data_IF_500857288615
#
_entry.id   IF_500857288615
#
_cell.length_a   1.000
_cell.length_b   1.000
_cell.length_c   1.000
_cell.angle_alpha   90.00
_cell.angle_beta   90.00
_cell.angle_gamma   90.00
#
_symmetry.space_group_name_H-M   'P 1'
#
loop_
_entity.id
_entity.type
_entity.pdbx_description
1 polymer ?
#
# COMPACT_ATOMS: atom_id res chain seq x y z
N UNK A 1 -27.51 82.87 -3.44
CA UNK A 1 -25.86 82.89 -3.86
C UNK A 1 -25.88 81.21 -4.52
N UNK A 2 -25.37 80.88 -5.57
CA UNK A 2 -24.24 80.28 -6.28
C UNK A 2 -23.62 79.72 -4.92
N UNK A 3 -22.64 78.40 -4.81
CA UNK A 3 -22.04 77.69 -4.92
C UNK A 3 -21.86 76.35 -5.14
N UNK A 4 -22.15 74.93 -5.47
CA UNK A 4 -21.18 74.21 -6.11
C UNK A 4 -20.22 73.60 -5.42
N UNK A 5 -19.96 72.05 -5.66
CA UNK A 5 -19.24 71.06 -5.89
C UNK A 5 -18.53 71.11 -4.71
N UNK A 6 -18.32 69.38 -3.49
CA UNK A 6 -17.21 68.49 -4.56
C UNK A 6 -17.57 67.42 -4.55
N UNK A 7 -17.74 66.31 -4.71
CA UNK A 7 -17.61 64.68 -4.83
C UNK A 7 -15.93 64.64 -4.50
N UNK A 8 -16.30 63.39 -3.04
CA UNK A 8 -14.96 62.65 -3.58
C UNK A 8 -15.46 61.57 -2.89
N UNK A 9 -15.88 60.44 -3.68
CA UNK A 9 -15.92 58.88 -3.65
C UNK A 9 -14.48 58.23 -3.67
N UNK A 10 -14.27 57.51 -2.26
CA UNK A 10 -13.26 56.69 -2.48
C UNK A 10 -13.36 55.50 -2.23
N UNK A 11 -13.13 55.10 -3.58
CA UNK A 11 -13.05 53.34 -3.62
C UNK A 11 -12.13 52.62 -3.62
N UNK A 12 -12.29 51.83 -2.40
CA UNK A 12 -11.04 51.11 -1.29
C UNK A 12 -11.43 49.93 -2.57
N UNK A 13 -10.21 49.40 -2.93
CA UNK A 13 -10.31 47.99 -3.91
C UNK A 13 -9.40 47.43 -2.95
N UNK A 14 -10.15 46.56 -2.30
CA UNK A 14 -9.68 45.70 -1.62
C UNK A 14 -9.15 44.59 -2.52
N UNK A 15 -8.04 44.68 -2.79
CA UNK A 15 -7.15 43.28 -3.26
C UNK A 15 -7.94 41.60 -2.87
N UNK A 16 -8.41 40.93 -3.35
CA UNK A 16 -8.74 39.67 -3.10
C UNK A 16 -7.35 38.62 -2.93
N UNK A 17 -6.84 38.55 -2.36
CA UNK A 17 -5.54 37.52 -2.58
C UNK A 17 -6.22 36.23 -2.33
N UNK A 18 -6.60 35.69 -3.50
CA UNK A 18 -6.49 34.75 -4.41
C UNK A 18 -5.49 33.98 -3.93
N UNK A 19 -5.56 32.97 -2.50
CA UNK A 19 -4.45 32.22 -2.05
C UNK A 19 -5.10 30.87 -3.33
N UNK A 20 -3.81 30.39 -3.62
CA UNK A 20 -3.59 29.06 -4.73
C UNK A 20 -3.06 28.19 -3.31
N UNK A 21 -4.33 28.20 -3.08
CA UNK A 21 -4.59 26.60 -1.84
C UNK A 21 -3.78 25.29 -3.35
N UNK A 22 -2.72 25.67 -3.40
CA UNK A 22 -2.11 24.08 -3.90
C UNK A 22 -2.40 22.66 -3.39
N UNK A 23 -3.92 22.68 -3.58
CA UNK A 23 -4.40 21.09 -2.96
C UNK A 23 -3.11 19.93 -3.84
N UNK A 24 -2.17 19.77 -2.68
CA UNK A 24 -0.96 19.04 -3.43
C UNK A 24 -2.02 17.58 -3.15
N UNK A 25 -2.23 17.06 -4.41
CA UNK A 25 -2.85 15.99 -4.60
C UNK A 25 -2.12 14.90 -3.57
N UNK A 26 -2.75 14.20 -2.50
CA UNK A 26 -2.06 13.21 -1.68
C UNK A 26 -2.18 12.32 -3.49
N UNK A 27 -0.79 11.73 -3.48
CA UNK A 27 -0.66 10.43 -4.62
C UNK A 27 -1.35 9.57 -3.56
N UNK A 28 -2.29 8.75 -4.43
CA UNK A 28 -3.21 7.94 -3.21
C UNK A 28 -2.47 6.71 -3.54
N UNK A 29 -1.38 6.30 -3.18
CA UNK A 29 -0.70 4.99 -3.35
C UNK A 29 -1.25 4.12 -3.14
N UNK A 30 -1.72 3.32 -4.79
CA UNK A 30 -2.64 2.10 -4.60
C UNK A 30 -2.40 1.48 -3.58
N UNK A 31 -4.22 1.64 -2.97
CA UNK A 31 -3.69 0.33 -1.69
C UNK A 31 -4.69 -1.00 -2.70
N UNK A 32 -3.66 -1.97 -2.28
CA UNK A 32 -3.91 -3.20 -2.90
C UNK A 32 -4.54 -4.30 -1.49
N UNK A 33 -5.02 -5.33 -2.02
CA UNK A 33 -5.79 -6.60 -1.33
C UNK A 33 -5.12 -7.76 -1.46
N UNK A 34 -5.95 -8.65 -0.78
CA UNK A 34 -5.81 -9.85 -0.80
C UNK A 34 -6.26 -10.73 -2.17
N UNK A 35 -5.39 -11.35 -2.84
CA UNK A 35 -6.56 -12.52 -3.92
C UNK A 35 -7.82 -12.69 -3.78
N UNK A 36 -8.61 -12.58 -4.42
CA UNK A 36 -10.11 -13.34 -4.45
C UNK A 36 -9.66 -14.68 -5.03
N UNK A 37 -10.49 -15.55 -3.93
CA UNK A 37 -10.29 -17.57 -3.68
C UNK A 37 -10.25 -18.04 -5.11
N UNK A 38 -10.87 -17.41 -6.49
CA UNK A 38 -11.24 -17.43 -7.78
C UNK A 38 -9.57 -17.02 -8.39
N UNK A 39 -8.67 -16.71 -8.25
CA UNK A 39 -7.49 -15.72 -8.85
C UNK A 39 -6.64 -16.83 -8.56
N UNK A 40 -6.35 -17.78 -7.33
CA UNK A 40 -5.70 -18.12 -6.76
C UNK A 40 -5.98 -19.71 -7.93
N UNK A 41 -4.75 -20.42 -8.10
CA UNK A 41 -4.60 -21.39 -8.63
C UNK A 41 -3.00 -22.66 -8.19
N UNK A 42 -3.94 -23.22 -7.66
CA UNK A 42 -2.82 -24.74 -7.55
C UNK A 42 -1.44 -24.82 -8.54
N UNK A 43 -0.41 -24.65 -8.61
CA UNK A 43 0.49 -25.11 -9.60
C UNK A 43 0.69 -26.64 -9.49
N UNK A 44 0.75 -27.06 -10.62
CA UNK A 44 0.19 -28.55 -11.00
C UNK A 44 2.19 -29.57 -10.63
N UNK A 45 2.47 -28.61 -10.77
CA UNK A 45 3.82 -29.03 -10.64
C UNK A 45 4.22 -29.65 -9.55
N UNK A 46 4.72 -28.17 -8.38
CA UNK A 46 5.37 -27.75 -7.14
C UNK A 46 3.96 -27.86 -6.24
N UNK A 47 2.81 -28.37 -6.34
CA UNK A 47 1.38 -28.41 -5.61
C UNK A 47 1.01 -27.28 -4.79
N UNK A 48 2.04 -26.24 -4.80
CA UNK A 48 1.53 -25.29 -3.95
C UNK A 48 0.54 -23.99 -4.66
N UNK A 49 0.02 -23.19 -4.15
CA UNK A 49 -0.61 -22.10 -4.41
C UNK A 49 -0.16 -21.38 -5.16
N UNK A 50 -0.45 -20.18 -6.02
CA UNK A 50 0.06 -19.16 -6.82
C UNK A 50 -1.24 -18.43 -7.25
N UNK A 51 -0.32 -16.66 -7.02
CA UNK A 51 -1.88 -15.97 -7.87
C UNK A 51 -1.25 -14.90 -8.41
N UNK A 52 -1.68 -14.50 -9.54
CA UNK A 52 -1.20 -13.31 -10.42
C UNK A 52 -2.28 -11.98 -10.48
N UNK A 53 -1.88 -10.73 -9.61
CA UNK A 53 -2.67 -9.94 -9.62
C UNK A 53 -2.05 -8.58 -10.15
N UNK A 54 -3.06 -7.57 -10.15
CA UNK A 54 -2.10 -6.15 -10.81
C UNK A 54 -1.31 -5.86 -9.67
N UNK A 55 -1.05 -6.23 -8.38
CA UNK A 55 -0.59 -5.90 -7.27
C UNK A 55 0.45 -6.59 -7.55
N UNK A 56 0.90 -7.82 -7.89
CA UNK A 56 2.04 -8.44 -7.92
C UNK A 56 1.51 -10.27 -7.63
N UNK A 57 2.53 -10.83 -7.49
CA UNK A 57 2.61 -11.98 -7.44
C UNK A 57 2.66 -12.46 -6.23
N UNK A 58 2.02 -13.61 -6.08
CA UNK A 58 1.90 -14.34 -4.44
C UNK A 58 1.66 -15.43 -4.37
N UNK A 59 2.87 -16.47 -3.56
CA UNK A 59 2.42 -17.50 -3.60
C UNK A 59 2.55 -18.19 -2.50
N UNK A 60 2.17 -19.91 -2.06
CA UNK A 60 2.19 -20.46 -0.54
C UNK A 60 3.82 -21.25 -0.78
N UNK A 61 4.53 -21.34 -0.14
CA UNK A 61 6.02 -22.41 0.43
C UNK A 61 5.48 -23.70 0.28
N UNK A 62 4.87 -24.03 0.97
CA UNK A 62 3.80 -24.89 1.44
C UNK A 62 3.86 -26.23 0.13
N UNK A 63 3.87 -27.13 -0.17
CA UNK A 63 2.58 -28.49 -0.85
C UNK A 63 1.34 -28.54 -0.23
N UNK A 64 0.46 -28.11 -0.55
CA UNK A 64 -0.81 -28.24 -0.57
C UNK A 64 -1.71 -30.04 -0.56
N UNK A 65 -2.27 -30.46 0.46
CA UNK A 65 -3.10 -31.40 -0.21
C UNK A 65 -4.26 -30.79 -0.60
N UNK A 66 -5.02 -29.61 -0.05
CA UNK A 66 -5.76 -28.92 0.00
C UNK A 66 -6.14 -29.35 -1.91
N UNK A 67 -7.60 -29.32 -2.37
CA UNK A 67 -7.96 -29.94 -3.66
C UNK A 67 -8.72 -28.07 -3.77
N UNK A 68 -9.43 -27.23 -2.66
CA UNK A 68 -10.05 -25.96 -3.05
C UNK A 68 -9.74 -25.46 -1.88
N UNK A 69 -9.87 -23.88 -2.20
CA UNK A 69 -9.32 -22.94 -1.49
C UNK A 69 -11.21 -22.19 -1.28
N UNK A 70 -11.65 -22.21 0.19
CA UNK A 70 -12.98 -21.83 0.44
C UNK A 70 -13.25 -20.95 0.79
N UNK A 71 -12.39 -20.02 1.40
CA UNK A 71 -12.65 -18.32 2.24
C UNK A 71 -11.65 -17.95 2.80
N UNK A 72 -11.21 -16.61 2.45
CA UNK A 72 -10.86 -15.60 3.30
C UNK A 72 -11.01 -15.90 4.49
N UNK A 73 -9.86 -15.81 5.78
CA UNK A 73 -9.73 -15.62 7.04
C UNK A 73 -9.49 -14.38 7.35
N UNK A 74 -8.65 -13.68 6.82
CA UNK A 74 -7.96 -12.38 7.45
C UNK A 74 -6.37 -12.55 6.50
N UNK A 75 -5.28 -11.67 7.52
CA UNK A 75 -4.41 -11.28 6.49
C UNK A 75 -3.32 -10.90 7.79
N UNK A 76 -2.14 -11.17 7.74
CA UNK A 76 -0.66 -11.00 9.00
C UNK A 76 0.00 -10.29 7.90
N UNK A 77 0.84 -9.00 9.03
CA UNK A 77 1.59 -8.33 8.00
C UNK A 77 3.18 -8.68 9.14
N UNK A 78 4.01 -9.00 8.81
CA UNK A 78 5.30 -8.94 9.89
C UNK A 78 6.19 -8.12 9.19
N UNK A 79 7.50 -7.08 10.13
CA UNK A 79 8.17 -6.41 9.95
C UNK A 79 8.23 -4.99 10.64
N UNK A 80 8.62 -4.10 10.27
CA UNK A 80 9.65 -2.96 10.96
C UNK A 80 9.55 -1.93 9.70
N UNK A 81 8.32 -0.93 9.73
CA UNK A 81 7.71 -0.60 8.96
C UNK A 81 7.62 -0.77 7.79
N UNK A 82 8.52 -1.45 6.98
CA UNK A 82 8.58 -2.34 5.95
C UNK A 82 8.48 -3.88 6.00
N UNK A 83 7.62 -4.30 5.88
CA UNK A 83 7.44 -6.16 6.09
C UNK A 83 6.89 -6.84 5.04
N UNK A 84 6.91 -8.24 4.86
CA UNK A 84 6.32 -9.71 4.64
C UNK A 84 4.57 -9.65 4.84
N UNK A 85 3.74 -9.37 4.18
CA UNK A 85 2.23 -9.71 4.03
C UNK A 85 1.98 -11.44 3.53
N UNK A 86 0.83 -11.93 4.36
CA UNK A 86 0.42 -13.13 4.19
C UNK A 86 -0.82 -13.07 4.05
N UNK A 87 -1.52 -13.89 3.20
CA UNK A 87 -2.60 -13.66 2.94
C UNK A 87 -3.18 -15.30 4.07
N UNK A 88 -4.46 -15.55 4.33
CA UNK A 88 -4.82 -16.50 5.32
C UNK A 88 -5.95 -17.16 4.49
N UNK A 89 -6.14 -18.06 3.80
CA UNK A 89 -7.57 -18.70 3.39
C UNK A 89 -7.57 -20.33 4.01
N UNK A 90 -8.96 -20.37 4.39
CA UNK A 90 -9.61 -22.04 4.47
C UNK A 90 -9.24 -22.91 3.12
N UNK A 91 -9.35 -24.04 3.82
CA UNK A 91 -8.93 -24.85 2.18
C UNK A 91 -9.86 -26.43 2.21
N UNK A 92 -10.26 -27.02 1.59
CA UNK A 92 -10.75 -28.39 1.75
C UNK A 92 -10.13 -29.37 1.03
N UNK A 93 -10.26 -30.64 1.14
CA UNK A 93 -9.62 -31.78 0.16
C UNK A 93 -11.04 -32.79 -0.25
N UNK A 94 -11.22 -32.28 -1.26
CA UNK A 94 -12.31 -33.47 -1.86
C UNK A 94 -11.56 -34.72 -2.73
N UNK A 95 -12.15 -35.40 -2.08
CA UNK A 95 -11.52 -37.22 -2.37
C UNK A 95 -12.87 -38.01 -2.21
N UNK A 96 -13.00 -39.68 -2.68
CA UNK A 96 -13.86 -40.49 -2.77
C UNK A 96 -13.57 -41.51 -1.87
N UNK A 97 -14.74 -41.93 -1.02
CA UNK A 97 -14.79 -42.52 -0.08
C UNK A 97 -15.73 -43.72 -0.38
N UNK A 98 -15.23 -44.91 -1.11
CA UNK A 98 -16.24 -46.25 -1.40
C UNK A 98 -17.05 -45.81 -2.53
N UNK A 99 -16.03 -44.87 -3.63
CA UNK A 99 -16.81 -44.64 -4.88
C UNK A 99 -17.91 -42.99 -4.52
N UNK A 100 -18.30 -42.72 -3.13
CA UNK A 100 -18.94 -41.49 -3.23
C UNK A 100 -18.11 -40.00 -3.31
N UNK A 101 -18.19 -39.01 -3.57
CA UNK A 101 -17.39 -37.80 -2.67
C UNK A 101 -17.38 -37.46 -1.37
N UNK A 102 -16.65 -36.94 -0.85
CA UNK A 102 -16.42 -36.99 0.06
C UNK A 102 -15.51 -35.70 0.25
N UNK A 103 -16.03 -34.68 1.26
CA UNK A 103 -14.91 -33.17 1.69
C UNK A 103 -14.70 -33.27 3.00
N UNK A 104 -13.46 -32.50 2.86
CA UNK A 104 -12.99 -32.89 4.50
C UNK A 104 -12.17 -31.37 4.56
N UNK A 105 -12.48 -30.64 5.66
CA UNK A 105 -11.65 -29.29 6.06
C UNK A 105 -10.14 -29.95 6.44
N UNK A 106 -9.04 -29.04 5.75
CA UNK A 106 -7.55 -29.20 5.70
C UNK A 106 -7.14 -27.77 6.06
N UNK A 107 -5.46 -27.92 6.27
CA UNK A 107 -4.99 -26.88 6.98
C UNK A 107 -5.08 -25.57 6.39
N UNK A 108 -5.00 -24.16 6.91
CA UNK A 108 -5.01 -23.18 6.15
C UNK A 108 -4.07 -23.37 5.07
N UNK A 109 -4.16 -22.34 3.87
CA UNK A 109 -3.11 -21.55 3.10
C UNK A 109 -2.86 -20.54 3.09
N UNK A 110 -1.53 -20.22 3.59
CA UNK A 110 -0.63 -19.44 3.77
C UNK A 110 -0.55 -18.39 2.19
N UNK A 111 -0.77 -17.43 2.01
CA UNK A 111 -0.43 -16.66 0.41
C UNK A 111 0.40 -15.58 0.73
N UNK A 112 1.77 -15.63 0.30
CA UNK A 112 2.58 -14.84 0.75
C UNK A 112 2.93 -13.90 -0.29
N UNK A 113 2.84 -12.39 -0.12
CA UNK A 113 3.19 -11.32 -1.62
C UNK A 113 4.15 -11.29 -1.67
N UNK A 114 5.07 -11.22 -2.85
CA UNK A 114 6.47 -11.35 -3.41
C UNK A 114 6.68 -10.31 -2.83
N UNK A 115 6.39 -8.95 -2.90
CA UNK A 115 6.77 -7.81 -2.82
C UNK A 115 6.89 -7.34 -0.99
N UNK A 116 7.79 -6.82 -0.83
CA UNK A 116 7.33 -5.89 0.52
C UNK A 116 6.21 -4.87 0.97
N UNK A 117 5.87 -4.65 1.78
CA UNK A 117 4.50 -3.99 1.75
C UNK A 117 4.75 -2.85 2.69
N UNK A 118 4.46 -1.45 3.10
CA UNK A 118 4.31 -0.78 4.17
C UNK A 118 3.62 -1.56 5.26
N UNK A 119 3.92 -0.69 6.73
CA UNK A 119 3.30 -1.09 7.76
C UNK A 119 1.97 -1.11 7.71
N UNK A 120 0.97 -1.60 7.79
CA UNK A 120 -0.72 -1.09 7.56
C UNK A 120 -0.97 -0.36 8.05
N UNK A 121 -1.69 1.00 7.64
CA UNK A 121 -2.01 2.11 8.48
C UNK A 121 -3.67 2.30 8.61
N UNK A 122 -4.06 1.53 7.33
CA UNK A 122 -6.01 1.96 7.57
C UNK A 122 -6.70 0.44 7.43
N UNK A 123 -7.95 0.21 7.33
CA UNK A 123 -8.95 -0.79 7.59
C UNK A 123 -8.42 -1.74 9.18
N UNK A 124 -9.29 -2.99 9.04
CA UNK A 124 -9.24 -3.28 10.24
C UNK A 124 -7.88 -4.60 11.19
N UNK A 125 -6.73 -3.58 10.37
CA UNK A 125 -5.66 -4.00 11.14
C UNK A 125 -5.17 -3.78 12.74
N UNK A 126 -4.88 -4.64 13.07
CA UNK A 126 -4.53 -4.94 14.88
C UNK A 126 -3.27 -4.86 14.73
N UNK A 127 -2.47 -4.37 16.05
CA UNK A 127 -1.29 -5.00 16.50
C UNK A 127 -1.57 -5.88 17.16
N UNK A 128 -0.58 -7.09 17.24
CA UNK A 128 -0.76 -8.22 17.47
C UNK A 128 0.49 -8.68 18.64
N UNK A 129 1.16 -8.12 18.14
CA UNK A 129 3.06 -8.11 18.69
C UNK A 129 4.26 -7.36 17.93
N UNK A 130 5.16 -7.09 18.95
CA UNK A 130 6.13 -5.96 17.98
C UNK A 130 6.82 -7.14 16.44
N UNK A 131 6.09 -5.99 15.99
CA UNK A 131 6.16 -6.10 13.99
C UNK A 131 5.44 -7.06 13.79
N UNK A 132 3.93 -7.29 14.38
CA UNK A 132 3.54 -8.24 14.18
C UNK A 132 1.59 -7.45 14.32
N UNK A 133 1.19 -7.32 12.99
CA UNK A 133 -0.59 -6.77 12.53
C UNK A 133 -1.40 -8.07 11.91
N UNK A 134 -2.40 -8.06 12.57
CA UNK A 134 -3.48 -9.43 12.24
C UNK A 134 -4.85 -8.32 11.44
N UNK A 135 -5.06 -8.62 10.42
CA UNK A 135 -6.05 -8.07 10.09
C UNK A 135 -7.32 -9.28 10.58
N UNK A 136 -8.00 -9.05 10.90
CA UNK A 136 -9.31 -10.32 11.80
C UNK A 136 -10.57 -9.52 11.00
N UNK A 137 -10.66 -9.64 9.48
CA UNK A 137 -11.90 -10.04 8.65
C UNK A 137 -11.94 -11.11 7.59
N UNK A 138 -13.46 -10.94 7.69
CA UNK A 138 -13.31 -12.22 6.29
C UNK A 138 -14.24 -11.72 5.01
N UNK A 139 -13.61 -10.00 4.64
CA UNK A 139 -13.53 -9.53 4.08
C UNK A 139 -12.49 -9.10 3.47
N UNK A 140 -11.79 -9.21 1.79
CA UNK A 140 -10.53 -8.86 1.52
C UNK A 140 -10.46 -7.41 1.34
N UNK A 141 -11.34 -6.54 1.65
CA UNK A 141 -11.76 -5.36 1.48
C UNK A 141 -11.17 -4.09 2.76
N UNK A 142 -11.15 -5.48 4.06
CA UNK A 142 -10.86 -4.70 5.06
C UNK A 142 -10.03 -4.27 5.41
N UNK A 143 -9.39 -5.41 4.62
CA UNK A 143 -7.42 -5.28 4.81
C UNK A 143 -6.55 -4.81 3.53
N UNK A 144 -7.32 -3.63 3.37
CA UNK A 144 -5.74 -3.08 2.80
C UNK A 144 -4.55 -2.88 3.09
N UNK A 145 -3.92 -2.89 1.89
CA UNK A 145 -2.35 -2.58 1.98
C UNK A 145 -1.76 -1.83 0.91
N UNK A 146 -0.70 -1.24 1.25
CA UNK A 146 0.19 -0.46 0.12
C UNK A 146 1.67 -1.44 0.00
N UNK A 147 2.10 -1.07 -1.11
CA UNK A 147 3.04 -1.72 -1.40
C UNK A 147 4.68 -0.89 -1.44
N UNK A 148 5.50 -1.29 -1.45
CA UNK A 148 6.54 -0.67 -1.37
C UNK A 148 7.40 -0.37 -2.47
N UNK A 149 6.73 -0.29 -3.73
CA UNK A 149 7.50 -0.20 -4.94
C UNK A 149 7.88 1.11 -5.47
N UNK A 150 9.33 0.93 -5.06
CA UNK A 150 9.83 2.20 -5.61
C UNK A 150 9.86 2.69 -6.66
N UNK A 151 9.10 3.58 -6.79
CA UNK A 151 8.82 4.66 -8.34
C UNK A 151 9.73 4.33 -9.19
N UNK A 152 9.69 3.51 -10.23
CA UNK A 152 10.52 4.34 -11.76
C UNK A 152 11.35 4.86 -11.87
N UNK A 153 12.27 4.73 -11.43
CA UNK A 153 13.33 5.78 -11.18
C UNK A 153 13.39 6.66 -12.73
N UNK A 154 13.06 7.68 -13.02
CA UNK A 154 13.44 8.26 -13.94
C UNK A 154 14.55 8.25 -14.76
N UNK A 155 15.16 9.17 -15.94
CA UNK A 155 16.89 9.15 -16.00
C UNK A 155 17.45 9.47 -14.56
N UNK A 156 18.41 8.85 -14.18
CA UNK A 156 19.09 8.94 -13.25
C UNK A 156 20.19 9.85 -12.99
N UNK A 157 20.35 10.49 -13.78
CA UNK A 157 20.98 11.91 -14.24
C UNK A 157 19.82 12.99 -13.64
N UNK A 158 18.68 13.16 -14.50
CA UNK A 158 17.93 13.92 -14.02
C UNK A 158 17.67 13.86 -12.51
N UNK A 159 17.73 12.97 -11.64
CA UNK A 159 17.17 12.74 -10.34
C UNK A 159 18.28 13.35 -9.57
N UNK A 160 19.44 12.70 -9.71
CA UNK A 160 20.96 13.47 -8.96
C UNK A 160 20.80 14.94 -9.61
N UNK A 161 20.58 15.15 -10.36
CA UNK A 161 20.49 17.24 -10.89
C UNK A 161 19.21 17.63 -9.59
N UNK A 162 18.62 17.30 -9.57
CA UNK A 162 17.56 17.78 -8.56
C UNK A 162 18.05 17.66 -7.61
N UNK A 163 18.44 16.77 -6.84
CA UNK A 163 18.72 16.53 -5.51
C UNK A 163 20.06 17.36 -4.85
N UNK A 164 20.84 17.63 -6.47
CA UNK A 164 22.04 18.71 -6.00
C UNK A 164 21.00 20.39 -5.70
N UNK A 165 20.56 20.65 -6.79
CA UNK A 165 19.56 21.95 -6.14
C UNK A 165 18.99 21.96 -4.97
N UNK A 166 18.30 20.90 -4.56
CA UNK A 166 17.63 21.08 -3.05
C UNK A 166 18.72 21.35 -1.54
N UNK A 167 20.46 21.25 -1.89
CA UNK A 167 20.76 21.30 -0.78
C UNK A 167 21.65 23.07 -1.01
N UNK A 168 20.92 24.12 -1.66
CA UNK A 168 21.74 24.95 -1.78
C UNK A 168 20.91 26.21 -0.94
N UNK A 169 20.05 26.03 -0.31
CA UNK A 169 19.26 26.94 0.73
C UNK A 169 19.20 26.86 2.07
N UNK A 170 20.28 25.74 3.04
CA UNK A 170 20.67 25.61 4.17
C UNK A 170 22.25 26.04 4.43
N UNK A 171 23.03 27.07 3.76
CA UNK A 171 23.83 27.42 4.35
C UNK A 171 24.19 27.15 5.98
N UNK A 172 24.89 26.16 6.15
CA UNK A 172 25.84 25.48 7.48
C UNK A 172 26.20 27.16 8.13
N UNK A 173 26.28 27.85 8.75
CA UNK A 173 27.00 28.48 9.39
C UNK A 173 28.53 28.63 10.18
N UNK A 174 29.01 27.60 9.96
CA UNK A 174 30.28 26.83 10.41
C UNK A 174 31.60 26.85 9.13
N UNK A 175 32.07 27.54 8.43
CA UNK A 175 32.94 27.37 7.57
C UNK A 175 33.84 29.09 6.78
N UNK A 176 34.32 29.96 8.12
CA UNK A 176 34.97 30.86 7.77
C UNK A 176 36.33 30.07 7.22
N UNK A 177 37.27 30.45 6.66
CA UNK A 177 38.74 30.12 6.80
C UNK A 177 39.77 31.18 7.43
N UNK A 178 40.33 30.92 7.82
CA UNK A 178 41.48 31.87 8.59
C UNK A 178 42.19 32.80 7.92
N UNK A 179 41.72 34.00 8.11
CA UNK A 179 43.20 35.12 7.75
C UNK A 179 44.00 35.07 7.72
N UNK A 180 45.19 35.09 6.64
CA UNK A 180 46.42 35.38 6.86
C UNK A 180 46.47 37.15 6.29
#
# INVERSE_FOLDING_TARGET
>A
MKKKLTIISLITLALSITGCSVAFADSAEPSAFCPHKNDIQKNPVKGNWIAHTKAGDWKSYDMSFATNLTQFVGAQWSGANVGQLTCVYHSEQQFKMQGKPAVQPTLPVLLIFHTLTFQPAKGKWKHAARGIYNCYSTKQSDCPFKMNIKSSVGNVYQEAAALKYDNTDKADPLQQPPSY
#
